data_IF_483001934706
#
_entry.id   IF_483001934706
#
_cell.length_a   1.000
_cell.length_b   1.000
_cell.length_c   1.000
_cell.angle_alpha   90.00
_cell.angle_beta   90.00
_cell.angle_gamma   90.00
#
_symmetry.space_group_name_H-M   'P 1'
#
loop_
_entity.id
_entity.type
_entity.pdbx_description
1 polymer ?
#
# COMPACT_ATOMS: atom_id res chain seq x y z
N UNK A 1 -12.45 -8.36 12.22
CA UNK A 1 -11.19 -7.96 12.86
C UNK A 1 -11.18 -9.04 14.08
N UNK A 2 -10.29 -9.70 14.12
CA UNK A 2 -9.98 -10.43 15.37
C UNK A 2 -9.68 -9.81 16.47
N UNK A 3 -10.21 -10.58 17.63
CA UNK A 3 -10.47 -9.40 19.24
C UNK A 3 -9.51 -10.52 19.89
N UNK A 4 -8.13 -9.82 20.71
CA UNK A 4 -7.20 -10.99 21.43
C UNK A 4 -8.57 -10.99 22.92
N UNK A 5 -8.74 -12.41 22.90
CA UNK A 5 -9.77 -12.80 23.96
C UNK A 5 -9.59 -12.18 25.77
N UNK A 6 -8.41 -11.93 25.98
CA UNK A 6 -7.94 -11.51 27.54
C UNK A 6 -8.33 -9.95 27.40
N UNK A 7 -7.76 -8.81 26.32
CA UNK A 7 -7.72 -7.72 26.26
C UNK A 7 -9.09 -7.45 25.77
N UNK A 8 -9.82 -7.76 24.90
CA UNK A 8 -10.60 -7.52 23.97
C UNK A 8 -10.69 -6.47 22.88
N UNK A 9 -9.10 -6.44 22.88
CA UNK A 9 -8.28 -5.24 21.98
C UNK A 9 -8.14 -5.96 20.42
N UNK A 10 -8.66 -4.91 19.23
CA UNK A 10 -8.29 -5.34 18.08
C UNK A 10 -6.76 -5.94 17.92
N UNK A 11 -6.90 -7.05 17.31
CA UNK A 11 -5.03 -8.05 17.12
C UNK A 11 -5.36 -7.72 15.47
N UNK A 12 -4.02 -8.01 15.18
CA UNK A 12 -3.52 -8.31 13.51
C UNK A 12 -2.62 -9.71 14.07
N UNK A 13 -3.21 -10.77 13.21
CA UNK A 13 -2.39 -11.86 13.18
C UNK A 13 -1.47 -12.25 12.00
N UNK A 14 -0.33 -12.03 12.34
CA UNK A 14 0.93 -12.06 11.24
C UNK A 14 1.33 -13.52 11.03
N UNK A 15 0.86 -14.52 10.02
CA UNK A 15 1.56 -15.64 9.66
C UNK A 15 2.54 -15.88 9.12
N UNK A 16 2.96 -14.67 8.15
CA UNK A 16 4.09 -14.89 7.29
C UNK A 16 5.66 -13.93 7.80
N UNK A 17 6.99 -14.39 7.49
CA UNK A 17 7.94 -13.89 7.79
C UNK A 17 7.95 -12.90 6.70
N UNK A 18 8.01 -11.56 6.40
CA UNK A 18 7.78 -10.59 5.43
C UNK A 18 8.96 -9.27 6.08
N UNK A 19 9.71 -9.07 5.27
CA UNK A 19 10.90 -8.15 5.53
C UNK A 19 10.57 -6.93 3.75
N UNK A 20 10.73 -5.32 4.56
CA UNK A 20 10.56 -4.70 3.59
C UNK A 20 11.16 -3.07 3.97
N UNK A 21 11.23 -2.32 3.39
CA UNK A 21 11.67 -0.79 3.38
C UNK A 21 10.59 0.03 3.49
N UNK A 22 10.43 1.37 4.20
CA UNK A 22 9.51 2.54 4.33
C UNK A 22 10.51 3.69 3.75
N UNK A 23 10.54 4.09 2.76
CA UNK A 23 10.99 5.60 1.83
C UNK A 23 10.00 6.38 2.36
N UNK A 24 10.14 7.08 3.32
CA UNK A 24 10.18 8.18 3.43
C UNK A 24 10.59 9.29 2.50
N UNK A 25 9.20 9.82 1.64
CA UNK A 25 8.92 11.32 0.52
C UNK A 25 9.08 12.38 1.03
N UNK A 26 9.71 13.27 1.12
CA UNK A 26 9.87 14.45 1.71
C UNK A 26 9.00 15.57 1.83
N UNK A 27 8.47 15.96 3.02
CA UNK A 27 7.34 17.02 3.60
C UNK A 27 7.92 18.09 2.74
N UNK A 28 7.77 18.87 2.16
CA UNK A 28 7.85 20.46 3.14
C UNK A 28 6.28 20.95 4.24
N UNK A 29 7.13 21.08 5.24
CA UNK A 29 6.28 21.32 6.50
C UNK A 29 4.70 21.02 6.04
N UNK A 30 4.80 20.15 7.31
CA UNK A 30 3.08 20.37 7.46
C UNK A 30 2.37 22.11 7.92
N UNK A 31 2.01 22.52 6.73
CA UNK A 31 1.15 23.31 7.20
C UNK A 31 0.15 22.84 7.63
N UNK A 32 -0.52 23.45 8.63
CA UNK A 32 -1.25 23.32 9.83
C UNK A 32 -2.57 23.24 8.58
N UNK A 33 -2.92 21.23 8.16
CA UNK A 33 -4.30 21.38 7.10
C UNK A 33 -4.70 20.27 8.12
N UNK A 34 -5.65 20.29 8.85
CA UNK A 34 -6.66 19.07 9.79
C UNK A 34 -7.46 18.47 8.46
N UNK A 35 -7.37 19.37 7.18
CA UNK A 35 -8.16 18.81 6.56
C UNK A 35 -7.48 18.32 4.83
N UNK A 36 -7.17 17.47 4.82
CA UNK A 36 -6.67 16.54 3.89
C UNK A 36 -6.73 15.22 3.52
N UNK A 37 -7.16 14.53 4.68
CA UNK A 37 -7.63 13.16 4.44
C UNK A 37 -9.18 12.89 3.16
N UNK A 38 -7.90 12.63 2.10
CA UNK A 38 -8.72 11.80 0.73
C UNK A 38 -8.05 12.53 -0.67
N UNK A 39 -6.99 13.10 -0.67
CA UNK A 39 -5.99 13.05 -1.82
C UNK A 39 -5.49 11.70 -2.19
N UNK A 40 -6.20 10.66 -2.79
CA UNK A 40 -5.30 9.52 -3.34
C UNK A 40 -3.77 9.94 -4.15
N UNK A 41 -2.81 10.14 -3.42
CA UNK A 41 -1.74 10.45 -4.28
C UNK A 41 -1.19 9.47 -5.36
N UNK A 42 -0.49 10.27 -6.27
CA UNK A 42 -0.66 9.07 -7.35
C UNK A 42 0.93 8.76 -7.25
N UNK A 43 1.52 7.59 -8.03
CA UNK A 43 2.50 8.15 -8.52
C UNK A 43 3.53 8.33 -8.55
N UNK A 44 3.59 9.86 -8.84
CA UNK A 44 4.26 10.82 -8.87
C UNK A 44 5.17 11.05 -7.59
N UNK A 45 4.79 10.52 -6.53
CA UNK A 45 5.37 10.18 -5.23
C UNK A 45 7.32 9.90 -5.35
N UNK A 46 6.93 8.65 -6.42
CA UNK A 46 7.93 8.04 -6.44
C UNK A 46 8.81 8.59 -7.76
N UNK A 47 8.87 9.84 -8.03
CA UNK A 47 9.65 10.49 -9.16
C UNK A 47 10.74 10.91 -8.25
N UNK A 48 11.59 10.58 -9.07
CA UNK A 48 13.32 10.87 -8.05
C UNK A 48 13.82 10.78 -7.37
N UNK A 49 13.07 9.65 -5.80
CA UNK A 49 13.27 8.66 -5.15
C UNK A 49 13.73 7.01 -5.48
N UNK A 50 12.87 6.84 -5.73
CA UNK A 50 12.94 5.62 -6.25
C UNK A 50 12.34 5.01 -7.67
N UNK A 51 13.15 4.22 -8.45
CA UNK A 51 12.52 3.77 -9.97
C UNK A 51 11.45 2.97 -9.74
N UNK A 52 10.53 3.36 -10.74
CA UNK A 52 9.51 2.20 -10.66
C UNK A 52 9.37 1.47 -12.16
N UNK A 53 9.43 0.19 -11.81
CA UNK A 53 9.49 -1.29 -12.74
C UNK A 53 8.33 -0.95 -13.50
N UNK A 54 7.46 -0.88 -13.03
CA UNK A 54 5.75 -0.83 -13.55
C UNK A 54 5.57 0.20 -14.61
N UNK A 55 4.97 -0.13 -15.68
CA UNK A 55 4.23 1.03 -16.77
C UNK A 55 3.29 1.69 -15.37
N UNK A 56 3.00 3.04 -15.69
CA UNK A 56 2.15 4.04 -14.81
C UNK A 56 1.67 4.68 -16.42
N UNK A 57 0.37 4.89 -16.16
CA UNK A 57 -0.77 4.11 -15.54
C UNK A 57 -0.95 2.82 -15.85
N UNK A 58 -1.26 2.17 -15.19
CA UNK A 58 -1.71 0.82 -15.47
C UNK A 58 -2.37 0.31 -16.78
N UNK A 59 -2.25 -1.04 -17.43
CA UNK A 59 -3.38 -0.79 -18.38
C UNK A 59 -5.00 -1.40 -17.67
N UNK A 60 -5.81 -1.20 -18.17
CA UNK A 60 -7.27 -1.46 -17.79
C UNK A 60 -6.94 -3.15 -17.61
N UNK A 61 -7.77 -3.98 -16.92
CA UNK A 61 -7.77 -5.32 -16.78
C UNK A 61 -8.87 -5.70 -18.04
N UNK A 62 -9.44 -4.91 -18.13
CA UNK A 62 -11.05 -5.79 -19.21
C UNK A 62 -11.25 -7.19 -19.02
N UNK A 63 -11.30 -7.45 -19.80
CA UNK A 63 -12.15 -8.87 -20.06
C UNK A 63 -10.89 -10.33 -19.44
N UNK A 64 -9.48 -10.02 -19.26
CA UNK A 64 -8.24 -10.62 -18.76
C UNK A 64 -8.64 -11.37 -17.28
N UNK A 65 -8.16 -12.53 -17.40
CA UNK A 65 -8.68 -13.52 -16.14
C UNK A 65 -7.39 -13.10 -15.16
N UNK A 66 -6.95 -13.21 -14.34
CA UNK A 66 -5.70 -13.47 -13.16
C UNK A 66 -5.56 -14.86 -13.34
N UNK A 67 -4.09 -14.63 -13.73
CA UNK A 67 -3.45 -15.99 -13.39
C UNK A 67 -3.79 -16.74 -11.88
N UNK A 68 -4.58 -18.01 -12.23
CA UNK A 68 -4.18 -18.83 -10.72
C UNK A 68 -3.79 -19.96 -11.44
N UNK A 69 -2.83 -20.25 -10.45
CA UNK A 69 -2.04 -21.85 -10.71
C UNK A 69 -3.11 -22.31 -9.35
N UNK A 70 -3.36 -23.73 -10.39
CA UNK A 70 -4.21 -25.08 -9.91
C UNK A 70 -3.32 -26.48 -10.05
N UNK A 71 -2.53 -26.63 -8.80
CA UNK A 71 -1.44 -27.75 -8.90
C UNK A 71 -2.86 -29.49 -9.26
N UNK A 72 -2.38 -29.90 -10.64
CA UNK A 72 -3.45 -31.20 -10.70
C UNK A 72 -3.05 -32.18 -9.50
#
# INVERSE_FOLDING_TARGET
LVKDKDTREPTLTLRNWECGVVLKVGNEQPSDREDKHKASLGMDVFVGHIPVPMQVPGSQYGLRRPWLYRDH
#
